data_IF_987070922965
#
_entry.id   IF_987070922965
#
_cell.length_a   1.000
_cell.length_b   1.000
_cell.length_c   1.000
_cell.angle_alpha   90.00
_cell.angle_beta   90.00
_cell.angle_gamma   90.00
#
_symmetry.space_group_name_H-M   'P 1'
#
loop_
_entity.id
_entity.type
_entity.pdbx_description
1 polymer ?
#
# COMPACT_ATOMS: atom_id res chain seq x y z
N UNK A 1 -50.99 16.27 82.66
CA UNK A 1 -49.61 15.30 81.83
C UNK A 1 -48.85 16.02 80.86
N UNK A 2 -48.06 16.96 80.83
CA UNK A 2 -46.45 16.44 80.72
C UNK A 2 -47.04 15.92 79.27
N UNK A 3 -46.08 16.54 78.18
CA UNK A 3 -44.80 17.25 77.56
C UNK A 3 -44.65 17.49 76.48
N UNK A 4 -43.10 18.75 76.48
CA UNK A 4 -43.51 20.02 75.59
C UNK A 4 -42.32 18.89 74.51
N UNK A 5 -42.21 19.62 73.50
CA UNK A 5 -41.04 20.05 72.44
C UNK A 5 -41.09 19.00 71.01
N UNK A 6 -41.11 19.66 69.82
CA UNK A 6 -40.11 20.46 69.15
C UNK A 6 -39.39 19.93 67.94
N UNK A 7 -39.97 20.17 66.84
CA UNK A 7 -39.03 20.16 66.07
C UNK A 7 -37.55 19.70 64.70
N UNK A 8 -38.08 19.43 63.83
CA UNK A 8 -36.22 19.62 63.28
C UNK A 8 -36.83 19.58 61.54
N UNK A 9 -36.54 20.14 60.78
CA UNK A 9 -36.88 20.05 59.17
C UNK A 9 -35.60 19.21 58.88
N UNK A 10 -35.55 18.01 57.77
CA UNK A 10 -35.23 17.67 56.73
C UNK A 10 -35.76 17.29 55.39
N UNK A 11 -35.43 18.20 54.47
CA UNK A 11 -34.28 17.63 53.18
C UNK A 11 -34.88 17.31 52.17
N UNK A 12 -35.89 17.47 51.35
CA UNK A 12 -36.13 17.42 49.67
C UNK A 12 -34.69 16.20 49.11
N UNK A 13 -34.75 14.94 49.55
CA UNK A 13 -33.87 13.98 48.72
C UNK A 13 -34.18 13.81 47.01
N UNK A 14 -33.46 14.21 46.28
CA UNK A 14 -33.22 14.43 44.45
C UNK A 14 -33.82 12.73 44.41
N UNK A 15 -34.83 12.85 43.75
CA UNK A 15 -35.39 11.88 42.59
C UNK A 15 -34.10 11.16 41.46
N UNK A 16 -33.23 10.03 41.76
CA UNK A 16 -32.38 9.69 41.00
C UNK A 16 -33.32 9.19 39.32
N UNK A 17 -33.04 10.10 38.37
CA UNK A 17 -33.20 9.61 37.46
C UNK A 17 -31.37 9.02 36.79
N UNK A 18 -32.02 7.89 36.99
CA UNK A 18 -30.06 7.23 36.60
C UNK A 18 -30.29 7.70 34.97
N UNK A 19 -28.73 8.53 34.94
CA UNK A 19 -28.08 8.76 33.74
C UNK A 19 -27.19 7.68 33.52
N UNK A 20 -27.39 6.19 32.77
CA UNK A 20 -26.21 5.85 32.15
C UNK A 20 -24.70 6.88 31.94
N UNK A 21 -24.36 7.44 32.61
CA UNK A 21 -22.76 7.87 31.92
C UNK A 21 -21.74 6.64 32.09
N UNK A 22 -21.66 6.18 31.10
CA UNK A 22 -20.08 4.66 30.84
C UNK A 22 -20.70 4.18 29.40
N UNK A 23 -19.28 4.72 28.58
CA UNK A 23 -17.50 4.77 28.74
C UNK A 23 -17.71 4.82 26.82
N UNK A 24 -17.17 6.49 26.50
CA UNK A 24 -15.85 6.52 26.19
C UNK A 24 -16.01 7.91 25.32
N UNK A 25 -15.19 8.85 25.88
CA UNK A 25 -14.40 9.55 25.02
C UNK A 25 -14.11 9.94 23.96
N UNK A 26 -14.30 9.95 22.62
CA UNK A 26 -13.51 9.52 21.48
C UNK A 26 -12.84 10.28 21.69
N UNK A 27 -11.33 9.80 21.50
CA UNK A 27 -10.13 10.17 21.54
C UNK A 27 -9.78 10.95 20.51
N UNK A 28 -9.05 12.64 20.68
CA UNK A 28 -8.74 13.02 19.49
C UNK A 28 -7.45 12.39 19.11
N UNK A 29 -7.59 12.46 17.61
CA UNK A 29 -6.70 11.73 16.64
C UNK A 29 -6.18 13.05 15.85
N UNK A 30 -4.56 12.92 15.23
CA UNK A 30 -4.45 13.23 13.92
C UNK A 30 -5.35 13.56 12.83
N UNK A 31 -5.81 14.30 12.11
CA UNK A 31 -6.50 14.28 11.18
C UNK A 31 -6.06 13.26 9.72
N UNK A 32 -4.65 13.52 9.97
CA UNK A 32 -3.91 12.93 8.81
C UNK A 32 -3.34 11.59 9.18
N UNK A 33 -3.70 10.88 10.69
CA UNK A 33 -3.78 9.30 10.85
C UNK A 33 -5.30 9.25 10.70
N UNK A 34 -6.24 9.99 10.99
CA UNK A 34 -7.62 9.68 10.76
C UNK A 34 -7.81 9.42 9.13
N UNK A 35 -7.35 10.08 8.10
CA UNK A 35 -7.50 10.09 7.16
C UNK A 35 -7.32 8.89 6.13
N UNK A 36 -5.84 8.46 6.83
CA UNK A 36 -5.24 7.16 7.08
C UNK A 36 -5.90 5.46 7.04
N UNK A 37 -6.59 5.78 8.27
CA UNK A 37 -7.59 4.95 8.59
C UNK A 37 -8.88 4.81 7.99
N UNK A 38 -9.19 5.60 7.58
CA UNK A 38 -10.36 5.54 6.93
C UNK A 38 -10.06 5.51 5.43
N UNK A 39 -8.80 5.45 4.38
CA UNK A 39 -8.65 5.39 3.42
C UNK A 39 -8.75 6.53 2.54
N UNK A 40 -8.36 7.62 2.68
CA UNK A 40 -8.53 8.70 1.83
C UNK A 40 -7.64 9.17 1.55
N UNK A 41 -6.51 8.93 2.14
CA UNK A 41 -5.32 8.85 1.97
C UNK A 41 -3.87 8.37 2.67
N UNK A 42 -2.79 8.34 2.08
CA UNK A 42 -2.08 8.05 2.87
C UNK A 42 -0.86 9.22 4.13
N UNK A 43 -0.39 9.09 5.20
CA UNK A 43 -0.19 9.89 6.12
C UNK A 43 0.77 10.86 5.70
N UNK A 44 1.40 10.37 5.03
CA UNK A 44 2.53 11.46 4.18
C UNK A 44 1.86 12.22 2.85
N UNK A 45 0.83 12.00 2.33
CA UNK A 45 -0.07 12.88 1.50
C UNK A 45 -1.11 13.79 2.41
N UNK A 46 -1.74 13.33 3.14
CA UNK A 46 -2.66 14.11 3.73
C UNK A 46 -1.54 15.08 4.66
N UNK A 47 -0.51 14.75 5.24
CA UNK A 47 0.56 16.03 5.82
C UNK A 47 0.95 16.95 4.80
N UNK A 48 1.00 16.35 3.51
CA UNK A 48 0.99 17.09 2.55
C UNK A 48 0.57 18.33 2.29
N UNK A 49 -0.77 17.85 1.92
CA UNK A 49 -1.76 18.26 1.64
C UNK A 49 -2.28 19.54 2.54
N UNK A 50 -2.56 19.48 3.84
CA UNK A 50 -2.82 19.85 5.40
C UNK A 50 -1.37 21.35 5.32
N UNK A 51 0.04 20.95 4.58
CA UNK A 51 0.91 21.67 4.88
C UNK A 51 0.86 22.63 3.72
N UNK A 52 0.21 22.51 2.64
CA UNK A 52 0.15 23.58 1.25
C UNK A 52 -0.81 24.00 1.68
N UNK A 53 -2.20 23.47 2.10
CA UNK A 53 -3.31 24.59 2.84
C UNK A 53 -2.91 25.63 3.81
N UNK A 54 -1.99 25.32 5.04
CA UNK A 54 -1.35 26.29 5.78
C UNK A 54 -0.97 27.50 4.83
N UNK A 55 0.06 27.33 4.56
CA UNK A 55 0.63 28.24 3.52
C UNK A 55 -0.06 29.42 2.56
N UNK A 56 -1.15 28.92 2.37
CA UNK A 56 -2.01 29.92 1.22
C UNK A 56 -2.75 31.09 1.72
N UNK A 57 -2.42 31.83 2.90
CA UNK A 57 -2.42 33.09 3.66
C UNK A 57 -4.06 33.42 3.09
N UNK A 58 -5.18 32.28 2.89
CA UNK A 58 -6.96 32.57 2.40
C UNK A 58 -6.44 32.16 1.34
N UNK A 59 -6.26 32.13 0.14
CA UNK A 59 -6.33 32.02 -1.12
C UNK A 59 -6.26 30.83 -1.38
N UNK A 60 -7.07 29.88 -1.65
CA UNK A 60 -7.34 28.48 -1.66
C UNK A 60 -7.16 27.72 -3.42
N UNK A 61 -7.46 29.18 -4.03
CA UNK A 61 -7.84 28.91 -5.34
C UNK A 61 -6.87 27.90 -6.46
N UNK A 62 -5.48 28.47 -6.03
CA UNK A 62 -4.31 27.79 -6.40
C UNK A 62 -4.10 26.45 -5.95
N UNK A 63 -4.68 25.76 -4.99
CA UNK A 63 -4.11 24.57 -4.92
C UNK A 63 -4.80 23.72 -5.72
N UNK A 64 -4.19 22.64 -6.10
CA UNK A 64 -5.13 21.10 -7.00
C UNK A 64 -6.10 20.97 -6.08
N UNK A 65 -5.50 20.06 -4.92
CA UNK A 65 -6.88 19.48 -3.70
C UNK A 65 -6.44 20.07 -2.35
N UNK A 66 -7.54 20.28 -1.43
CA UNK A 66 -7.75 20.87 -0.24
C UNK A 66 -8.78 20.01 0.46
N UNK A 67 -8.05 20.18 1.78
CA UNK A 67 -9.00 19.22 2.98
C UNK A 67 -10.11 19.86 3.31
N UNK A 68 -11.70 19.34 3.10
CA UNK A 68 -12.60 19.96 4.03
C UNK A 68 -13.26 19.03 4.88
N UNK A 69 -13.62 19.36 6.64
CA UNK A 69 -14.26 19.24 8.03
C UNK A 69 -15.35 19.58 7.78
N UNK A 70 -16.78 19.05 7.76
CA UNK A 70 -17.79 19.42 7.78
C UNK A 70 -18.19 20.82 6.88
N UNK A 71 -17.71 20.62 5.90
CA UNK A 71 -17.71 21.90 4.47
C UNK A 71 -16.92 23.21 4.42
N UNK A 72 -15.95 23.18 5.72
CA UNK A 72 -14.86 24.07 6.20
C UNK A 72 -13.89 23.87 5.69
N UNK A 73 -12.67 24.52 4.87
CA UNK A 73 -11.42 24.11 3.93
C UNK A 73 -10.37 23.96 5.70
N UNK A 74 -9.64 23.32 5.74
CA UNK A 74 -8.83 22.69 6.52
C UNK A 74 -7.18 23.33 6.37
N UNK A 75 -7.41 24.82 7.12
CA UNK A 75 -5.93 25.98 6.71
C UNK A 75 -5.04 25.59 8.13
N UNK A 76 -5.31 24.96 8.93
CA UNK A 76 -4.76 24.96 10.28
C UNK A 76 -3.27 23.76 10.31
N UNK A 77 -2.52 23.21 9.27
CA UNK A 77 -1.74 22.55 9.18
C UNK A 77 -1.63 21.55 9.62
N UNK A 78 -0.20 20.76 9.76
CA UNK A 78 -0.46 19.65 9.89
C UNK A 78 -0.59 18.69 11.68
N UNK A 79 -0.83 19.81 12.36
CA UNK A 79 -1.02 19.09 13.90
C UNK A 79 -2.36 19.05 14.14
N UNK A 80 -3.40 19.85 12.91
CA UNK A 80 -5.38 19.39 13.27
C UNK A 80 -5.10 17.87 13.87
N UNK A 81 -6.16 18.29 14.73
CA UNK A 81 -7.20 16.93 15.26
C UNK A 81 -8.31 16.64 14.87
N UNK A 82 -9.12 15.37 14.65
CA UNK A 82 -10.69 15.46 14.85
C UNK A 82 -10.77 14.34 15.88
N UNK A 83 -12.02 14.19 16.43
CA UNK A 83 -12.53 12.62 16.96
C UNK A 83 -12.24 11.22 16.21
N UNK A 84 -11.61 10.49 17.17
CA UNK A 84 -11.61 8.57 16.32
C UNK A 84 -12.68 8.55 15.49
N UNK A 85 -14.13 9.05 15.44
CA UNK A 85 -15.26 8.78 14.91
C UNK A 85 -15.17 9.70 14.36
N UNK A 86 -14.64 10.60 13.52
CA UNK A 86 -15.06 11.35 12.22
C UNK A 86 -15.22 10.87 11.19
N UNK A 87 -16.05 11.27 10.54
CA UNK A 87 -16.87 10.59 9.19
C UNK A 87 -16.85 11.67 7.82
N UNK A 88 -16.56 13.16 8.35
CA UNK A 88 -17.39 14.03 7.54
C UNK A 88 -15.92 14.92 7.16
N UNK A 89 -15.14 13.71 6.01
CA UNK A 89 -13.93 14.60 5.73
C UNK A 89 -13.98 14.67 3.77
N UNK A 90 -13.63 15.31 3.24
CA UNK A 90 -13.52 15.81 1.86
C UNK A 90 -12.47 16.15 1.32
N UNK A 91 -11.79 15.79 0.24
CA UNK A 91 -11.05 15.90 -0.48
C UNK A 91 -11.46 16.67 -1.66
N UNK A 92 -11.37 18.46 -2.23
CA UNK A 92 -11.93 18.70 -3.50
C UNK A 92 -10.55 20.08 -3.74
N UNK A 93 -11.08 19.69 -5.40
CA UNK A 93 -9.91 20.69 -5.80
C UNK A 93 -10.13 22.03 -5.03
N UNK A 94 -8.84 23.18 -4.64
CA UNK A 94 -9.18 24.55 -4.63
C UNK A 94 -9.58 25.71 -5.84
N UNK A 95 -9.65 25.22 -6.64
CA UNK A 95 -10.50 25.61 -8.34
C UNK A 95 -11.71 25.83 -8.12
N UNK A 96 -12.91 26.15 -7.08
CA UNK A 96 -14.06 25.90 -7.17
C UNK A 96 -14.44 27.04 -6.53
N UNK A 97 -14.92 28.42 -7.01
CA UNK A 97 -15.47 29.12 -6.78
C UNK A 97 -16.85 28.65 -6.04
N UNK A 98 -16.58 28.92 -4.66
CA UNK A 98 -17.50 29.04 -3.51
C UNK A 98 -18.20 30.80 -3.69
N UNK A 99 -19.16 30.71 -4.29
CA UNK A 99 -20.18 31.74 -4.32
C UNK A 99 -21.00 31.80 -3.30
N UNK A 100 -20.76 32.41 -2.35
CA UNK A 100 -21.66 32.53 -0.94
C UNK A 100 -22.94 32.46 -0.82
N UNK A 101 -23.80 32.25 -2.28
CA UNK A 101 -25.15 32.15 -1.80
C UNK A 101 -26.11 30.72 -1.89
N UNK A 102 -25.20 29.55 -1.83
CA UNK A 102 -25.55 28.01 -2.31
C UNK A 102 -26.24 27.48 -0.85
N UNK A 103 -27.03 27.13 -0.08
CA UNK A 103 -27.59 26.62 0.71
C UNK A 103 -26.78 25.99 1.35
N UNK A 104 -26.71 25.92 3.24
CA UNK A 104 -25.96 25.18 3.73
C UNK A 104 -25.14 24.11 3.02
N UNK A 105 -23.45 23.44 2.96
CA UNK A 105 -23.25 22.54 1.59
C UNK A 105 -23.62 21.29 3.04
N UNK A 106 -24.61 20.63 2.17
CA UNK A 106 -25.05 18.72 2.73
C UNK A 106 -23.72 18.25 3.12
N UNK A 107 -24.01 17.91 5.07
CA UNK A 107 -22.60 17.29 4.97
C UNK A 107 -22.80 16.21 4.48
N UNK A 108 -21.61 15.71 3.32
CA UNK A 108 -21.34 14.45 3.05
C UNK A 108 -20.43 13.46 4.05
N UNK A 109 -21.29 12.21 4.13
CA UNK A 109 -20.35 11.35 5.27
C UNK A 109 -19.37 10.81 4.18
N UNK A 110 -17.94 10.87 4.82
CA UNK A 110 -17.03 10.10 3.71
C UNK A 110 -17.51 8.48 3.79
N UNK A 111 -17.56 8.24 1.85
CA UNK A 111 -17.77 6.36 1.61
C UNK A 111 -16.46 5.79 1.25
N UNK A 112 -16.26 4.98 2.40
CA UNK A 112 -15.02 3.65 2.56
C UNK A 112 -14.97 3.33 1.08
N UNK A 113 -13.53 2.99 0.59
CA UNK A 113 -13.19 3.16 -0.57
C UNK A 113 -14.32 1.54 -0.88
N UNK A 114 -13.83 0.67 -0.38
CA UNK A 114 -14.81 -0.65 -0.36
C UNK A 114 -15.94 -0.25 -0.67
N UNK A 115 -16.97 0.62 -0.01
CA UNK A 115 -18.28 0.97 -0.49
C UNK A 115 -18.76 2.06 -1.72
N UNK A 116 -17.29 2.55 -2.16
CA UNK A 116 -17.39 3.44 -3.65
C UNK A 116 -18.16 2.83 -4.84
N UNK A 117 -18.66 3.24 -5.50
CA UNK A 117 -19.09 3.31 -6.77
C UNK A 117 -17.92 2.31 -7.69
N UNK A 118 -17.84 1.71 -8.44
CA UNK A 118 -16.46 1.05 -9.00
C UNK A 118 -16.23 2.18 -10.09
N UNK A 119 -16.55 3.06 -10.69
CA UNK A 119 -16.35 3.72 -11.73
C UNK A 119 -15.64 5.37 -10.74
N UNK A 120 -15.73 5.26 -9.76
CA UNK A 120 -15.07 6.28 -8.69
C UNK A 120 -13.58 5.79 -8.70
N UNK A 121 -13.33 4.56 -8.37
CA UNK A 121 -12.23 3.69 -7.82
C UNK A 121 -11.13 2.99 -9.08
N UNK A 122 -11.78 2.92 -9.99
CA UNK A 122 -11.30 2.15 -11.24
C UNK A 122 -10.10 2.98 -11.58
N UNK A 123 -9.10 2.10 -11.70
CA UNK A 123 -7.53 2.75 -12.12
C UNK A 123 -6.66 2.84 -10.88
N UNK A 124 -7.39 3.46 -9.66
CA UNK A 124 -6.42 3.91 -8.65
C UNK A 124 -5.38 3.24 -8.21
N UNK A 125 -5.56 1.26 -8.62
CA UNK A 125 -4.81 0.59 -8.44
C UNK A 125 -4.45 -0.11 -9.42
N UNK A 126 -3.14 -0.44 -9.57
CA UNK A 126 -2.49 -1.28 -10.97
C UNK A 126 -1.25 -2.03 -10.44
N UNK A 127 -1.34 -2.88 -11.45
CA UNK A 127 -0.26 -3.72 -11.34
C UNK A 127 0.90 -4.00 -12.32
N UNK A 128 2.01 -4.16 -12.28
CA UNK A 128 3.22 -4.19 -13.01
C UNK A 128 3.85 -5.28 -12.83
N UNK A 129 3.88 -6.08 -13.93
CA UNK A 129 5.10 -6.95 -14.21
C UNK A 129 6.80 -6.44 -14.06
N UNK A 130 7.33 -6.28 -13.14
CA UNK A 130 8.22 -5.82 -12.49
C UNK A 130 9.65 -6.44 -13.00
N UNK A 131 10.51 -6.14 -14.78
CA UNK A 131 11.87 -6.61 -14.44
C UNK A 131 12.81 -6.36 -13.79
N UNK A 132 13.89 -7.09 -14.21
CA UNK A 132 14.92 -6.90 -12.93
C UNK A 132 15.89 -5.65 -13.85
N UNK A 133 16.45 -5.09 -12.57
CA UNK A 133 17.24 -3.73 -12.93
C UNK A 133 16.61 -2.23 -12.04
N UNK A 134 15.40 -2.74 -11.88
CA UNK A 134 14.61 -1.46 -11.26
C UNK A 134 14.00 -1.72 -9.91
N UNK A 135 14.52 -0.57 -8.89
CA UNK A 135 13.78 -0.82 -7.45
C UNK A 135 12.58 -0.44 -7.52
N UNK A 136 11.71 -1.59 -6.47
CA UNK A 136 10.34 -0.79 -6.36
C UNK A 136 9.86 1.19 -5.88
N UNK A 137 10.52 1.46 -5.21
CA UNK A 137 10.31 2.37 -4.32
C UNK A 137 11.07 3.73 -5.03
N UNK A 138 11.93 4.65 -3.86
CA UNK A 138 13.13 5.26 -3.55
C UNK A 138 14.26 5.44 -4.60
N UNK A 139 14.82 5.50 -5.63
CA UNK A 139 16.03 5.64 -5.79
C UNK A 139 16.80 5.41 -4.67
N UNK A 140 17.64 4.94 -4.68
CA UNK A 140 18.93 3.78 -4.23
C UNK A 140 20.12 3.68 -5.01
N UNK A 141 21.27 4.25 -5.03
CA UNK A 141 22.38 3.96 -5.90
C UNK A 141 22.59 3.73 -6.88
N UNK A 142 21.56 5.01 -7.70
CA UNK A 142 21.76 5.19 -9.02
C UNK A 142 21.02 4.42 -10.14
N UNK A 143 19.90 3.59 -9.16
CA UNK A 143 18.99 2.48 -9.73
C UNK A 143 17.55 2.90 -10.19
N UNK A 144 17.32 2.78 -11.17
CA UNK A 144 16.15 3.64 -12.03
C UNK A 144 14.69 2.68 -11.11
N UNK A 145 13.96 3.70 -10.66
CA UNK A 145 12.96 3.35 -9.96
C UNK A 145 11.57 2.84 -11.22
N UNK A 146 10.57 1.13 -10.18
CA UNK A 146 9.86 1.12 -11.32
C UNK A 146 8.55 1.64 -11.63
N UNK A 147 8.26 2.89 -10.71
CA UNK A 147 7.14 4.15 -11.04
C UNK A 147 7.59 4.54 -12.84
N UNK A 148 9.11 4.74 -13.35
CA UNK A 148 9.10 5.09 -14.85
C UNK A 148 8.42 4.04 -15.69
N UNK A 149 8.30 2.65 -15.30
CA UNK A 149 7.47 1.79 -16.27
C UNK A 149 6.03 2.09 -17.07
N UNK A 150 5.26 2.88 -15.62
CA UNK A 150 3.92 3.57 -15.78
C UNK A 150 3.61 4.63 -16.88
N UNK A 151 3.94 4.14 -18.23
CA UNK A 151 3.79 5.29 -19.54
C UNK A 151 2.39 4.36 -20.17
N UNK A 152 2.27 4.96 -21.11
CA UNK A 152 1.49 4.23 -22.22
C UNK A 152 1.79 3.39 -23.01
N UNK A 153 2.78 3.71 -23.50
CA UNK A 153 3.52 2.58 -24.01
C UNK A 153 4.04 1.15 -23.84
N UNK A 154 3.66 0.93 -21.96
CA UNK A 154 3.73 -0.14 -21.28
C UNK A 154 2.23 -0.56 -20.80
N UNK A 155 1.37 0.16 -21.17
CA UNK A 155 -0.10 0.20 -20.98
C UNK A 155 -0.28 -0.97 -21.62
N UNK A 156 -0.80 -2.60 -20.85
CA UNK A 156 -1.18 -3.94 -21.06
C UNK A 156 -3.01 -3.43 -21.12
N UNK A 157 -3.15 -3.89 -22.32
CA UNK A 157 -4.65 -3.58 -23.11
C UNK A 157 -5.19 -4.91 -23.04
N UNK A 158 -4.05 -6.19 -23.16
CA UNK A 158 -4.87 -7.18 -23.40
C UNK A 158 -4.75 -7.95 -24.63
N UNK A 159 -4.78 -9.12 -25.07
CA UNK A 159 -4.83 -9.60 -26.49
C UNK A 159 -6.62 -9.83 -27.11
N UNK A 160 -7.81 -10.18 -25.98
CA UNK A 160 -8.62 -10.41 -26.03
C UNK A 160 -9.97 -10.33 -25.44
N UNK A 161 -9.11 -9.69 -24.40
CA UNK A 161 -10.98 -8.71 -23.19
C UNK A 161 -9.98 -7.19 -23.47
N UNK A 162 -10.85 -6.84 -24.84
CA UNK A 162 -10.61 -5.29 -25.03
C UNK A 162 -11.70 -4.54 -23.85
N UNK A 163 -10.68 -4.01 -22.94
CA UNK A 163 -11.49 -2.78 -22.12
C UNK A 163 -12.04 -1.93 -23.69
N UNK A 164 -13.14 -2.16 -23.97
CA UNK A 164 -13.60 -1.28 -25.21
C UNK A 164 -13.70 -0.02 -25.04
N UNK A 165 -13.34 0.97 -26.51
CA UNK A 165 -12.98 1.99 -26.59
C UNK A 165 -14.13 2.74 -26.02
N UNK A 166 -14.46 3.12 -24.48
CA UNK A 166 -15.55 3.09 -23.81
C UNK A 166 -15.70 2.29 -22.64
N UNK A 167 -15.29 1.38 -22.21
CA UNK A 167 -14.86 0.77 -20.92
C UNK A 167 -13.96 1.74 -20.23
N UNK A 168 -14.37 2.53 -19.38
CA UNK A 168 -13.99 2.66 -17.76
C UNK A 168 -12.35 3.66 -17.80
N UNK A 169 -11.62 3.57 -18.53
CA UNK A 169 -10.14 4.28 -18.26
C UNK A 169 -10.87 5.27 -18.19
N UNK A 170 -11.13 5.91 -17.14
CA UNK A 170 -10.63 7.56 -16.91
C UNK A 170 -9.62 7.84 -16.24
N UNK A 171 -8.35 7.69 -16.89
CA UNK A 171 -7.42 8.53 -16.55
C UNK A 171 -7.69 9.60 -17.21
N UNK A 172 -8.04 10.86 -16.15
CA UNK A 172 -8.41 12.01 -16.63
C UNK A 172 -6.74 12.34 -17.17
N UNK A 173 -6.64 13.12 -18.08
CA UNK A 173 -5.84 13.69 -19.60
C UNK A 173 -4.58 14.36 -18.57
N UNK A 174 -5.25 14.77 -17.39
CA UNK A 174 -4.70 15.73 -16.41
C UNK A 174 -4.05 15.21 -15.97
N UNK A 175 -3.78 13.51 -15.83
CA UNK A 175 -2.76 12.32 -14.58
C UNK A 175 -1.39 12.42 -15.70
N UNK A 176 -1.56 12.51 -16.94
CA UNK A 176 -0.51 12.27 -17.59
C UNK A 176 0.38 13.58 -17.76
N UNK A 177 1.50 13.49 -17.29
CA UNK A 177 2.95 14.80 -16.98
C UNK A 177 3.82 14.06 -17.43
N UNK A 178 4.04 15.32 -18.61
CA UNK A 178 5.30 14.96 -19.72
C UNK A 178 7.10 14.55 -18.82
N UNK A 179 6.80 14.62 -17.53
CA UNK A 179 7.48 14.62 -16.58
C UNK A 179 6.97 14.08 -15.25
N UNK A 180 7.83 13.43 -14.81
CA UNK A 180 7.15 13.58 -12.89
C UNK A 180 8.36 14.25 -12.36
N UNK A 181 8.26 15.42 -12.83
CA UNK A 181 8.98 16.88 -12.03
C UNK A 181 8.29 17.34 -11.09
N UNK A 182 7.40 16.39 -10.28
CA UNK A 182 6.55 17.35 -9.09
C UNK A 182 6.07 16.09 -8.27
N UNK A 183 6.33 14.89 -8.64
CA UNK A 183 6.15 14.01 -7.18
C UNK A 183 7.40 13.61 -6.60
N UNK A 184 7.27 13.69 -5.13
CA UNK A 184 8.40 12.86 -4.70
C UNK A 184 9.22 12.07 -4.69
N UNK A 185 9.25 11.01 -5.61
CA UNK A 185 9.12 9.96 -6.24
C UNK A 185 10.87 10.43 -6.69
N UNK A 186 10.95 10.91 -7.41
CA UNK A 186 12.60 11.15 -8.17
C UNK A 186 13.38 12.56 -7.67
N UNK A 187 14.47 11.86 -6.75
CA UNK A 187 15.15 12.96 -6.21
C UNK A 187 15.32 13.99 -7.21
N UNK A 188 15.71 15.49 -6.65
CA UNK A 188 15.75 16.63 -7.61
C UNK A 188 17.60 16.45 -8.03
N UNK A 189 18.35 15.79 -7.58
CA UNK A 189 19.72 15.36 -8.35
C UNK A 189 18.98 15.07 -9.44
N UNK A 190 18.44 13.88 -9.90
CA UNK A 190 18.49 13.08 -11.24
C UNK A 190 17.85 14.66 -11.83
N UNK A 191 17.05 15.31 -11.66
CA UNK A 191 16.04 16.04 -12.49
C UNK A 191 16.93 17.16 -13.27
N UNK A 192 18.56 17.23 -12.29
CA UNK A 192 19.38 18.40 -12.97
C UNK A 192 20.37 17.78 -13.64
N UNK A 193 20.66 16.40 -13.43
CA UNK A 193 21.45 15.77 -14.44
C UNK A 193 21.12 15.61 -15.51
N UNK A 194 19.90 15.24 -15.67
CA UNK A 194 19.44 15.00 -17.23
C UNK A 194 19.40 16.22 -18.13
N UNK A 195 20.25 16.23 -19.48
CA UNK A 195 20.87 17.22 -19.77
C UNK A 195 19.67 18.22 -20.46
N UNK A 196 20.25 19.76 -20.63
CA UNK A 196 18.81 20.16 -21.34
C UNK A 196 19.04 19.78 -22.88
N UNK A 197 19.66 19.26 -23.78
CA UNK A 197 19.87 18.86 -25.05
C UNK A 197 19.01 17.38 -24.74
N UNK A 198 18.62 16.35 -23.72
CA UNK A 198 17.95 14.89 -23.70
C UNK A 198 16.38 15.64 -23.82
N UNK A 199 15.70 16.72 -23.34
CA UNK A 199 14.78 17.52 -23.08
C UNK A 199 14.35 18.04 -24.42
N UNK A 200 15.35 18.66 -25.34
CA UNK A 200 15.09 19.21 -26.56
C UNK A 200 15.56 18.71 -28.12
N UNK A 201 15.86 17.28 -28.01
CA UNK A 201 16.51 16.75 -28.96
C UNK A 201 15.14 15.86 -29.68
N UNK A 202 14.91 16.37 -31.07
CA UNK A 202 13.53 15.44 -32.09
C UNK A 202 13.43 13.97 -32.03
N UNK A 203 14.27 13.36 -30.86
CA UNK A 203 13.93 12.03 -30.50
C UNK A 203 13.90 11.89 -29.27
N UNK A 204 13.36 13.00 -28.01
CA UNK A 204 13.54 13.11 -26.53
C UNK A 204 12.37 13.62 -26.24
N UNK A 205 11.13 13.11 -26.84
CA UNK A 205 9.80 13.13 -25.46
C UNK A 205 9.92 12.28 -24.64
N UNK A 206 10.42 12.70 -23.57
CA UNK A 206 10.24 11.81 -22.34
C UNK A 206 8.99 11.15 -22.17
N UNK A 207 8.58 10.14 -22.28
CA UNK A 207 7.32 9.79 -21.97
C UNK A 207 6.66 10.05 -20.71
N UNK A 208 5.79 10.66 -21.08
CA UNK A 208 4.64 10.69 -19.92
C UNK A 208 4.40 9.35 -18.74
N UNK A 209 4.65 9.58 -17.37
CA UNK A 209 4.23 8.68 -16.89
C UNK A 209 2.86 8.84 -15.64
N UNK A 210 2.34 7.96 -15.28
CA UNK A 210 1.22 7.93 -14.21
C UNK A 210 2.45 8.72 -12.83
N UNK A 211 1.25 9.53 -12.80
CA UNK A 211 1.68 10.17 -11.59
C UNK A 211 0.73 10.07 -10.42
N UNK A 212 1.29 9.92 -8.81
CA UNK A 212 0.64 9.61 -7.61
C UNK A 212 0.95 8.46 -7.51
N UNK A 213 0.84 7.21 -8.10
CA UNK A 213 1.25 5.85 -7.48
C UNK A 213 2.18 5.90 -6.81
N UNK A 214 2.15 4.94 -5.81
CA UNK A 214 2.96 4.46 -4.36
C UNK A 214 3.39 2.71 -4.52
N UNK A 215 4.28 2.55 -4.57
CA UNK A 215 4.25 0.63 -4.43
C UNK A 215 3.82 0.42 -3.48
N UNK A 216 3.00 -0.82 -3.63
CA UNK A 216 2.20 -1.17 -2.74
C UNK A 216 3.29 -2.81 -2.15
N UNK A 217 4.23 -2.68 -1.38
CA UNK A 217 5.42 -3.17 -1.24
C UNK A 217 6.29 -3.15 -1.53
N UNK A 218 7.31 -4.46 -1.66
CA UNK A 218 8.44 -3.91 -2.41
C UNK A 218 9.11 -5.80 -2.91
N UNK A 219 9.71 -6.01 -3.98
CA UNK A 219 10.63 -6.36 -4.97
C UNK A 219 11.98 -6.25 -4.67
N UNK A 220 12.74 -7.06 -4.41
CA UNK A 220 14.04 -7.16 -4.79
C UNK A 220 14.76 -6.09 -5.98
N UNK A 221 15.87 -5.59 -6.72
CA UNK A 221 16.43 -5.33 -7.75
C UNK A 221 16.34 -6.51 -8.60
N UNK A 222 16.84 -7.60 -8.16
CA UNK A 222 16.98 -8.73 -9.19
C UNK A 222 16.27 -9.72 -8.96
N UNK A 223 14.96 -9.69 -8.83
CA UNK A 223 12.92 -9.94 -8.65
C UNK A 223 12.60 -9.11 -9.56
N UNK A 224 11.80 -10.41 -10.24
CA UNK A 224 10.64 -9.95 -11.44
C UNK A 224 9.11 -10.20 -10.53
N UNK A 225 8.31 -9.93 -11.33
CA UNK A 225 6.96 -9.88 -11.43
C UNK A 225 6.31 -9.08 -10.40
N UNK A 226 4.84 -9.79 -9.95
CA UNK A 226 3.63 -8.61 -9.74
C UNK A 226 4.15 -7.83 -8.67
N UNK A 227 4.31 -6.45 -8.97
CA UNK A 227 4.54 -5.24 -8.03
C UNK A 227 2.81 -4.78 -7.95
N UNK A 228 2.28 -4.51 -7.24
CA UNK A 228 1.28 -3.46 -7.24
C UNK A 228 1.52 -1.97 -6.80
N UNK A 229 1.08 -0.82 -7.45
CA UNK A 229 0.75 0.37 -7.18
C UNK A 229 -0.63 0.94 -6.50
N UNK A 230 -0.44 1.94 -5.79
CA UNK A 230 -1.63 2.35 -5.46
C UNK A 230 -1.76 3.96 -5.14
N UNK A 231 -2.92 4.95 -5.82
CA UNK A 231 -3.09 5.98 -4.99
C UNK A 231 -3.80 5.60 -3.59
N UNK A 232 -4.65 4.40 -3.50
CA UNK A 232 -5.36 4.61 -2.08
C UNK A 232 -4.74 3.79 -1.17
N UNK A 233 -4.06 4.26 -0.24
CA UNK A 233 -3.49 3.85 1.42
C UNK A 233 -4.26 2.98 1.76
N UNK A 234 -5.68 2.82 1.53
CA UNK A 234 -6.53 1.53 2.13
C UNK A 234 -6.08 0.19 1.24
N UNK A 235 -5.75 0.40 0.47
CA UNK A 235 -5.26 -0.68 -0.69
C UNK A 235 -3.57 -1.07 -0.39
N UNK A 236 -3.04 -0.22 -0.26
CA UNK A 236 -1.78 -0.67 0.66
C UNK A 236 -1.80 -1.77 1.93
N UNK A 237 -2.39 -0.92 2.74
CA UNK A 237 -2.84 -1.43 3.88
C UNK A 237 -3.14 -2.79 4.27
N UNK A 238 -4.35 -2.91 3.37
CA UNK A 238 -5.04 -4.49 3.29
C UNK A 238 -3.92 -5.62 2.53
N UNK A 239 -2.83 -5.36 1.71
CA UNK A 239 -2.12 -5.97 1.28
C UNK A 239 -0.79 -6.47 1.82
N UNK A 240 0.04 -5.55 2.23
CA UNK A 240 1.34 -5.24 2.94
C UNK A 240 1.52 -5.00 4.55
N UNK A 241 0.30 -4.68 5.09
CA UNK A 241 0.54 -4.40 6.34
C UNK A 241 0.94 -5.87 7.55
N UNK A 242 2.17 -5.43 8.66
CA UNK A 242 2.34 -6.18 9.09
C UNK A 242 1.38 -7.70 9.51
N UNK A 243 0.18 -7.15 9.52
CA UNK A 243 -0.75 -8.16 10.32
C UNK A 243 -1.54 -8.60 9.47
N UNK A 244 -0.85 -8.24 7.81
CA UNK A 244 -1.62 -9.14 6.95
C UNK A 244 -1.57 -10.60 6.59
N UNK A 245 -2.80 -11.11 6.21
CA UNK A 245 -2.89 -13.08 5.93
C UNK A 245 -2.56 -12.87 4.22
N UNK A 246 -2.39 -11.79 3.63
CA UNK A 246 -2.35 -12.05 2.21
C UNK A 246 -0.89 -12.82 2.22
N UNK A 247 -1.54 -13.76 1.21
CA UNK A 247 -0.72 -14.91 0.45
C UNK A 247 0.21 -14.45 -0.84
N UNK A 248 1.62 -15.25 -0.80
CA UNK A 248 2.11 -14.18 -1.84
C UNK A 248 2.54 -15.59 -2.78
N UNK A 249 2.75 -15.58 -3.59
CA UNK A 249 2.86 -17.12 -4.23
C UNK A 249 4.07 -16.81 -5.19
N UNK A 250 5.34 -17.16 -5.11
CA UNK A 250 6.52 -17.13 -5.69
C UNK A 250 6.95 -18.28 -6.69
N UNK A 251 7.20 -18.06 -8.05
CA UNK A 251 8.34 -19.10 -8.76
C UNK A 251 9.80 -18.74 -8.60
N UNK A 252 10.51 -19.78 -7.88
CA UNK A 252 12.13 -19.42 -7.84
C UNK A 252 13.01 -20.39 -8.80
N UNK A 253 13.53 -20.28 -9.30
CA UNK A 253 14.69 -21.49 -9.77
C UNK A 253 16.29 -20.88 -8.49
N UNK A 254 16.21 -22.09 -8.24
CA UNK A 254 17.26 -22.57 -7.56
C UNK A 254 18.37 -24.11 -7.79
N UNK A 255 19.39 -23.68 -7.00
CA UNK A 255 20.40 -24.61 -7.35
C UNK A 255 21.34 -24.82 -6.19
N UNK A 256 22.25 -26.07 -5.61
CA UNK A 256 22.90 -25.96 -4.50
C UNK A 256 23.79 -25.17 -4.08
N UNK A 257 23.57 -24.17 -3.01
CA UNK A 257 24.80 -23.06 -2.85
C UNK A 257 26.05 -23.76 -1.96
N UNK A 258 27.37 -23.33 -3.02
CA UNK A 258 28.18 -23.18 -2.64
C UNK A 258 28.82 -22.92 -1.24
N UNK A 259 28.02 -22.15 -0.43
CA UNK A 259 28.31 -22.02 0.55
C UNK A 259 28.05 -20.33 1.19
N UNK A 260 28.27 -19.50 2.35
CA UNK A 260 28.51 -18.62 3.11
C UNK A 260 28.90 -17.28 2.12
N UNK A 261 28.37 -16.40 1.44
CA UNK A 261 28.65 -15.44 0.82
C UNK A 261 30.01 -14.18 1.55
N UNK A 262 30.79 -13.84 0.95
CA UNK A 262 31.73 -13.08 2.08
C UNK A 262 31.14 -12.32 2.96
N UNK A 263 29.59 -11.23 2.49
CA UNK A 263 29.20 -10.73 3.07
C UNK A 263 28.06 -11.11 4.26
N UNK A 264 27.56 -12.32 4.05
CA UNK A 264 26.91 -12.78 5.04
C UNK A 264 28.02 -13.72 6.25
N UNK A 265 29.36 -13.95 5.12
CA UNK A 265 30.32 -14.60 6.62
C UNK A 265 30.56 -13.29 7.42
N UNK A 266 30.72 -12.33 7.00
CA UNK A 266 31.11 -10.77 7.68
C UNK A 266 29.69 -10.31 8.62
N UNK A 267 29.03 -10.76 8.05
CA UNK A 267 27.28 -10.53 8.69
C UNK A 267 26.97 -11.37 10.08
N UNK A 268 28.08 -12.37 10.44
CA UNK A 268 27.80 -13.95 10.89
C UNK A 268 27.60 -14.85 10.42
N UNK A 269 26.90 -15.32 9.85
CA UNK A 269 26.31 -16.45 8.61
C UNK A 269 27.64 -17.16 8.45
N UNK A 270 28.45 -18.36 9.68
CA UNK A 270 28.88 -19.16 9.46
C UNK A 270 28.85 -20.46 8.70
N UNK A 271 27.49 -20.80 8.65
CA UNK A 271 27.66 -22.20 7.98
C UNK A 271 26.30 -22.41 7.49
N UNK A 272 25.88 -22.89 5.93
CA UNK A 272 24.75 -23.06 5.53
C UNK A 272 24.31 -24.86 5.64
N UNK A 273 23.22 -25.26 6.05
CA UNK A 273 22.42 -26.17 5.68
C UNK A 273 22.93 -27.33 4.24
N UNK A 274 23.40 -28.24 4.46
CA UNK A 274 23.96 -29.23 3.21
C UNK A 274 22.27 -29.22 2.47
N UNK A 275 22.64 -28.62 0.88
CA UNK A 275 22.06 -28.94 0.02
C UNK A 275 20.92 -29.79 0.36
N UNK A 276 19.47 -29.64 -0.08
CA UNK A 276 18.30 -30.69 0.12
C UNK A 276 17.26 -30.14 -0.94
N UNK A 277 16.45 -31.33 -1.39
CA UNK A 277 15.55 -31.13 -2.06
C UNK A 277 13.89 -31.29 -0.78
N UNK A 278 14.16 -31.72 0.08
CA UNK A 278 13.09 -31.97 1.35
C UNK A 278 12.60 -30.77 1.66
N UNK A 279 11.29 -30.49 1.29
CA UNK A 279 10.94 -29.21 1.92
C UNK A 279 10.31 -29.20 2.45
N UNK A 280 10.36 -30.32 3.68
CA UNK A 280 9.64 -30.74 5.11
C UNK A 280 9.76 -29.22 6.01
N UNK A 281 10.93 -29.04 5.98
CA UNK A 281 11.35 -28.06 7.01
C UNK A 281 10.60 -26.29 6.67
N UNK A 282 10.62 -26.50 5.56
CA UNK A 282 9.60 -25.08 5.25
C UNK A 282 8.37 -24.98 6.06
N UNK A 283 7.53 -25.77 6.47
CA UNK A 283 5.72 -26.10 6.89
C UNK A 283 6.47 -26.20 8.36
N UNK A 284 8.05 -25.85 9.12
CA UNK A 284 7.55 -25.95 10.69
C UNK A 284 7.71 -25.12 11.58
N UNK A 285 7.02 -24.90 12.22
CA UNK A 285 7.28 -23.55 13.23
C UNK A 285 8.55 -23.43 14.07
N UNK A 286 8.98 -22.26 14.27
CA UNK A 286 9.91 -22.32 15.34
C UNK A 286 11.58 -21.66 14.22
N UNK A 287 11.05 -21.89 12.90
CA UNK A 287 11.82 -21.47 12.23
C UNK A 287 12.57 -20.07 12.46
N UNK A 288 13.78 -19.83 12.42
CA UNK A 288 14.32 -18.35 12.52
C UNK A 288 15.08 -17.98 11.49
N UNK A 289 15.29 -17.65 10.71
CA UNK A 289 16.16 -17.01 10.02
C UNK A 289 17.42 -16.25 10.86
N UNK A 290 18.77 -15.99 10.57
CA UNK A 290 20.01 -16.27 11.54
C UNK A 290 20.09 -15.22 12.41
N UNK A 291 19.73 -13.98 11.45
CA UNK A 291 20.09 -12.30 12.43
C UNK A 291 18.56 -11.87 12.15
N UNK A 292 17.16 -12.64 12.77
CA UNK A 292 16.19 -12.24 12.35
C UNK A 292 15.59 -12.51 13.85
N UNK A 293 15.18 -11.65 14.96
CA UNK A 293 14.61 -11.44 16.36
C UNK A 293 12.91 -12.49 16.69
N UNK A 294 12.35 -12.41 15.00
CA UNK A 294 11.51 -13.01 15.18
C UNK A 294 11.28 -14.28 14.15
N UNK A 295 10.63 -15.29 15.05
CA UNK A 295 9.99 -16.79 14.03
C UNK A 295 9.20 -16.19 12.90
N UNK A 296 9.34 -17.16 11.79
CA UNK A 296 8.96 -17.16 10.40
C UNK A 296 7.44 -17.83 10.50
N UNK A 297 6.43 -17.01 10.15
CA UNK A 297 5.76 -17.95 9.68
C UNK A 297 5.71 -19.27 8.79
N UNK A 298 5.20 -20.47 8.80
CA UNK A 298 5.75 -21.68 8.28
C UNK A 298 4.69 -21.18 6.90
N UNK A 299 5.79 -21.79 5.66
CA UNK A 299 5.22 -21.39 4.31
C UNK A 299 3.66 -22.22 3.83
N UNK A 300 2.61 -21.46 3.22
CA UNK A 300 1.10 -21.96 2.45
C UNK A 300 1.45 -23.19 2.05
N UNK A 301 2.68 -23.17 1.06
CA UNK A 301 2.96 -24.28 -0.11
C UNK A 301 4.20 -24.19 -0.23
N UNK A 302 5.01 -25.45 -0.55
CA UNK A 302 5.98 -25.15 -1.16
C UNK A 302 6.34 -26.56 -1.98
N UNK A 303 6.13 -26.44 -3.80
CA UNK A 303 6.43 -27.64 -4.58
C UNK A 303 7.03 -27.93 -5.66
N UNK A 304 8.21 -28.38 -6.34
CA UNK A 304 9.07 -28.55 -7.23
C UNK A 304 8.27 -28.31 -8.20
N UNK A 305 8.27 -27.73 -9.64
CA UNK A 305 7.98 -27.01 -11.01
C UNK A 305 8.62 -28.10 -11.52
N UNK A 306 7.55 -28.86 -12.57
CA UNK A 306 8.58 -30.17 -13.55
C UNK A 306 9.73 -31.55 -12.50
N UNK A 307 9.00 -32.06 -12.07
CA UNK A 307 9.44 -33.61 -11.49
C UNK A 307 10.17 -34.68 -12.23
N UNK A 308 10.92 -34.12 -12.99
CA UNK A 308 11.65 -35.56 -13.87
C UNK A 308 12.62 -35.77 -12.53
N UNK A 309 12.83 -37.07 -12.38
CA UNK A 309 13.55 -37.53 -11.31
C UNK A 309 15.00 -37.33 -12.01
N UNK A 310 15.43 -37.56 -12.72
CA UNK A 310 16.57 -36.96 -13.36
C UNK A 310 17.17 -35.66 -13.70
N UNK A 311 16.24 -34.96 -13.19
CA UNK A 311 16.60 -33.26 -13.71
C UNK A 311 17.40 -32.69 -12.71
N UNK A 312 18.43 -32.18 -13.53
CA UNK A 312 19.75 -31.81 -13.29
C UNK A 312 19.42 -30.14 -12.73
N UNK A 313 20.34 -29.78 -11.64
CA UNK A 313 20.09 -28.94 -11.84
C UNK A 313 20.17 -27.53 -12.70
N UNK A 314 19.86 -26.39 -12.89
CA UNK A 314 18.61 -25.56 -11.59
C UNK A 314 17.81 -26.41 -11.89
N UNK A 315 16.70 -26.02 -10.40
CA UNK A 315 15.54 -26.41 -10.79
C UNK A 315 14.40 -25.66 -10.15
N UNK A 316 13.14 -25.33 -10.61
CA UNK A 316 12.30 -24.64 -9.97
C UNK A 316 11.00 -25.54 -9.43
N UNK A 317 10.89 -24.01 -7.98
CA UNK A 317 10.06 -24.53 -6.49
C UNK A 317 8.80 -23.60 -6.98
N UNK A 318 7.53 -23.57 -6.87
CA UNK A 318 6.48 -22.71 -6.14
C UNK A 318 6.36 -22.84 -4.77
N UNK A 319 6.82 -21.16 -4.02
CA UNK A 319 6.55 -21.18 -2.79
C UNK A 319 5.65 -20.13 -2.61
N UNK A 320 4.54 -20.75 -1.38
CA UNK A 320 3.29 -19.18 -0.95
C UNK A 320 3.74 -19.10 0.34
N UNK A 321 4.05 -17.73 0.76
CA UNK A 321 3.82 -17.19 2.16
C UNK A 321 2.96 -16.12 2.83
N UNK A 322 2.78 -15.88 3.90
CA UNK A 322 1.94 -15.10 4.53
C UNK A 322 2.55 -13.77 4.59
N UNK A 323 4.06 -13.64 4.74
CA UNK A 323 4.48 -12.81 5.29
C UNK A 323 5.85 -12.19 4.15
N UNK A 324 6.64 -11.30 4.74
CA UNK A 324 7.10 -10.45 3.54
C UNK A 324 8.65 -9.47 4.27
N UNK A 325 9.46 -10.33 4.85
CA UNK A 325 10.42 -9.82 5.32
C UNK A 325 11.38 -9.28 3.79
N UNK A 326 12.72 -8.83 4.37
CA UNK A 326 13.82 -8.17 3.25
C UNK A 326 14.57 -9.36 2.81
N UNK A 327 13.96 -10.13 1.90
CA UNK A 327 14.90 -10.61 0.76
C UNK A 327 14.44 -12.21 1.55
N UNK A 328 13.36 -12.22 2.37
CA UNK A 328 12.72 -13.64 2.88
C UNK A 328 12.82 -14.96 2.14
N UNK A 329 12.21 -15.03 0.73
CA UNK A 329 12.17 -16.03 -0.01
C UNK A 329 13.80 -16.76 -0.39
N UNK A 330 14.53 -15.54 -1.06
CA UNK A 330 15.96 -15.83 -0.67
C UNK A 330 16.95 -16.39 0.61
N UNK A 331 16.26 -16.02 1.55
CA UNK A 331 16.76 -16.40 2.41
C UNK A 331 16.76 -18.18 3.69
N UNK A 332 15.43 -17.62 2.76
CA UNK A 332 14.41 -19.15 3.66
C UNK A 332 15.25 -20.30 2.56
N UNK A 333 15.65 -19.91 1.21
CA UNK A 333 16.10 -21.13 0.29
C UNK A 333 17.50 -21.61 0.98
N UNK A 334 18.23 -20.26 0.97
CA UNK A 334 19.65 -20.52 1.30
C UNK A 334 20.14 -21.14 2.84
N UNK A 335 19.18 -20.63 3.82
CA UNK A 335 19.41 -20.41 5.37
C UNK A 335 18.66 -21.89 5.71
N UNK A 336 17.47 -22.42 5.17
CA UNK A 336 16.58 -23.58 5.56
C UNK A 336 17.13 -24.67 4.76
N UNK A 337 17.41 -24.35 3.59
CA UNK A 337 17.87 -25.56 2.07
C UNK A 337 18.48 -25.79 1.81
N UNK A 338 19.98 -24.59 1.94
CA UNK A 338 21.43 -24.79 1.73
C UNK A 338 20.98 -24.80 0.20
N UNK A 339 20.26 -23.52 -0.67
CA UNK A 339 20.00 -23.62 -1.66
C UNK A 339 20.06 -22.01 -2.11
N UNK A 340 20.61 -21.45 -3.49
CA UNK A 340 21.03 -20.68 -3.32
C UNK A 340 19.85 -20.25 -5.02
N UNK A 341 19.49 -18.77 -4.90
CA UNK A 341 17.95 -18.22 -5.69
C UNK A 341 18.60 -17.64 -7.08
N UNK A 342 18.28 -18.24 -8.04
CA UNK A 342 19.05 -17.75 -9.26
C UNK A 342 18.07 -17.15 -9.62
N UNK A 343 16.86 -17.00 -9.95
CA UNK A 343 15.29 -16.32 -10.01
C UNK A 343 14.60 -16.31 -9.75
N UNK A 344 13.65 -15.72 -9.10
CA UNK A 344 12.87 -15.34 -8.34
C UNK A 344 11.89 -14.22 -9.05
N UNK A 345 10.43 -14.78 -9.30
CA UNK A 345 9.02 -14.69 -10.06
C UNK A 345 7.85 -14.34 -8.76
N UNK A 346 7.56 -13.27 -8.73
CA UNK A 346 6.26 -12.82 -8.03
C UNK A 346 5.21 -13.12 -8.59
N UNK A 347 4.53 -14.44 -8.80
CA UNK A 347 3.39 -14.62 -9.53
C UNK A 347 1.93 -14.59 -8.83
N UNK A 348 1.72 -14.06 -7.83
CA UNK A 348 0.47 -13.95 -7.03
C UNK A 348 0.96 -12.82 -5.47
N UNK A 349 -0.20 -11.82 -5.25
CA UNK A 349 -0.71 -11.22 -4.08
C UNK A 349 -2.05 -11.61 -3.55
N UNK A 350 -1.94 -12.62 -3.02
CA UNK A 350 -3.87 -12.58 -2.68
C UNK A 350 -4.28 -12.72 -3.84
N UNK A 351 -5.91 -12.49 -3.93
CA UNK A 351 -6.66 -12.67 -5.47
C UNK A 351 -5.51 -12.29 -6.25
N UNK A 352 -4.83 -11.20 -6.48
CA UNK A 352 -4.15 -10.72 -7.87
C UNK A 352 -2.91 -11.30 -8.70
N UNK A 353 -3.51 -11.94 -9.90
CA UNK A 353 -2.28 -12.58 -10.39
C UNK A 353 -1.50 -12.41 -11.28
N UNK A 354 -0.62 -12.23 -11.55
CA UNK A 354 0.25 -11.70 -12.95
C UNK A 354 -0.46 -11.99 -14.08
N UNK A 355 -0.67 -13.75 -14.24
CA UNK A 355 -1.38 -14.35 -15.79
C UNK A 355 -0.79 -13.93 -16.95
N UNK A 356 -1.17 -13.13 -17.97
CA UNK A 356 0.14 -13.31 -19.30
C UNK A 356 0.17 -11.61 -19.31
N UNK A 357 0.23 -10.92 -17.92
CA UNK A 357 1.15 -9.63 -18.09
C UNK A 357 2.09 -9.84 -18.63
N UNK A 358 2.79 -9.01 -19.95
CA UNK A 358 3.82 -9.45 -20.10
C UNK A 358 4.53 -8.41 -19.15
N UNK A 359 6.15 -8.86 -19.36
CA UNK A 359 7.53 -8.07 -18.30
C UNK A 359 7.37 -6.83 -18.97
N UNK A 360 7.62 -5.62 -17.97
CA UNK A 360 7.61 -4.00 -18.07
C UNK A 360 6.10 -4.01 -18.32
N UNK A 361 5.41 -4.39 -18.40
CA UNK A 361 3.77 -3.89 -19.24
C UNK A 361 3.03 -3.74 -17.38
N UNK A 362 2.27 -3.04 -17.60
CA UNK A 362 1.40 -2.76 -16.29
C UNK A 362 -0.26 -2.81 -16.70
N UNK A 363 -1.16 -2.99 -16.04
CA UNK A 363 -2.60 -2.70 -16.43
C UNK A 363 -3.70 -2.30 -14.93
N UNK A 364 -4.74 -1.63 -15.15
CA UNK A 364 -5.09 -1.60 -14.05
C UNK A 364 -5.65 -2.79 -12.92
N UNK A 365 -5.99 -2.68 -12.10
CA UNK A 365 -6.81 -3.78 -11.06
C UNK A 365 -8.35 -3.66 -11.95
N UNK A 366 -8.78 -4.81 -11.79
CA UNK A 366 -10.23 -5.60 -12.66
C UNK A 366 -11.22 -5.47 -11.19
N UNK A 367 -12.38 -5.42 -11.29
CA UNK A 367 -13.61 -4.77 -10.55
C UNK A 367 -13.93 -6.09 -9.08
N UNK A 368 -13.24 -7.90 -10.60
CA UNK A 368 -13.37 -8.38 -8.81
C UNK A 368 -12.10 -8.89 -8.23
N UNK A 369 -11.24 -8.54 -8.91
CA UNK A 369 -9.78 -7.97 -7.89
C UNK A 369 -10.10 -7.67 -6.95
N UNK A 370 -10.15 -6.16 -6.93
CA UNK A 370 -10.67 -5.44 -5.47
C UNK A 370 -11.90 -5.91 -4.63
N UNK A 371 -12.62 -6.44 -5.42
CA UNK A 371 -13.84 -6.92 -4.69
C UNK A 371 -13.24 -8.35 -3.67
N UNK A 372 -12.63 -9.13 -4.53
CA UNK A 372 -11.91 -9.88 -3.48
C UNK A 372 -10.89 -9.91 -2.97
N UNK A 373 -10.11 -9.12 -2.49
CA UNK A 373 -9.06 -7.78 -1.61
C UNK A 373 -10.00 -7.37 -0.42
N UNK A 374 -11.56 -6.80 -0.88
CA UNK A 374 -12.12 -6.25 0.43
C UNK A 374 -12.88 -7.33 0.78
N UNK A 375 -13.17 -8.65 0.15
CA UNK A 375 -14.24 -9.20 1.01
C UNK A 375 -13.65 -10.41 2.04
N UNK A 376 -12.20 -10.41 1.81
CA UNK A 376 -11.48 -11.44 3.10
C UNK A 376 -12.10 -10.92 4.42
N UNK A 377 -12.69 -11.89 5.13
CA UNK A 377 -13.33 -11.02 6.64
C UNK A 377 -12.71 -10.83 8.22
N UNK A 378 -10.82 -11.15 7.70
CA UNK A 378 -9.95 -11.40 8.55
C UNK A 378 -9.78 -9.59 9.49
N UNK A 379 -10.50 -8.58 9.41
CA UNK A 379 -11.06 -7.01 9.92
C UNK A 379 -12.05 -6.50 10.35
N UNK A 380 -12.80 -7.48 10.09
CA UNK A 380 -14.43 -6.99 10.59
C UNK A 380 -14.45 -7.78 12.48
N UNK A 381 -13.43 -8.38 12.38
CA UNK A 381 -13.34 -8.74 14.08
C UNK A 381 -12.63 -8.06 14.61
N UNK A 382 -11.91 -7.14 14.56
CA UNK A 382 -11.05 -6.68 15.78
C UNK A 382 -11.58 -4.83 15.38
N UNK A 383 -12.10 -4.13 14.99
CA UNK A 383 -12.98 -2.94 15.14
C UNK A 383 -14.19 -3.63 16.22
N UNK A 384 -14.68 -4.58 16.70
CA UNK A 384 -15.46 -5.08 17.87
C UNK A 384 -15.26 -5.19 18.78
N UNK A 385 -13.80 -5.49 19.23
CA UNK A 385 -12.71 -5.92 20.10
C UNK A 385 -12.03 -5.08 21.07
N UNK A 386 -12.10 -3.64 20.90
CA UNK A 386 -11.26 -2.64 21.25
C UNK A 386 -11.91 -1.45 22.16
#
# INVERSE_FOLDING_TARGET
MLTTIRNHRVSMKRMHRCIHKDVTNPTSIRLSKRMAELGIASRREATRLLKEASQCQGSIQHLSEVIYLRGKPVLGGTAVKVPSDEEYIEVKSGRRDFSESEAPPVLRKFVPYQHRAWEEISGDTIILNKPVGFVSGQEEHQHVPAVRLLTKDNLYIGSEETLKKGDGLRFSRKKWTNLDSMTSSIPKRVRSSLSKEELNGEEGKGKATLSGYAPVGRLDINSTGLLVFSRAGVMARRLISPATTVEKEYIITVEPALGPSKLEIADGLSVLPKSTTDLSVLFREGNRLWNDTAFLRPAVKAEWLHVDKDAKWPRKMRLVIKQGRKRQVRRMARELLGLHVLKLERTSVGAIRLGDLPEGKWRSLRREEVQAIFADPLQKTRERRN
#
